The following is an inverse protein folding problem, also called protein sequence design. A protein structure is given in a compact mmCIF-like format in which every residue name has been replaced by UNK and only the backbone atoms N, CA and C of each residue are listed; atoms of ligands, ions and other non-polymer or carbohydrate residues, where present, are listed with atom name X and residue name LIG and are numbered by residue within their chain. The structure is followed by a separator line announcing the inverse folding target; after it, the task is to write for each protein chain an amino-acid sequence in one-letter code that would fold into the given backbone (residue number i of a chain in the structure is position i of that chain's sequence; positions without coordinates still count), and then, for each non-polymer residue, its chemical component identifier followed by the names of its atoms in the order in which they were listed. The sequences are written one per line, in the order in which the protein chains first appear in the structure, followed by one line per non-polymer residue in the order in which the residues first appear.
data_IF_947621709041
#
_entry.id   IF_947621709041
#
_cell.length_a   1.000
_cell.length_b   1.000
_cell.length_c   1.000
_cell.angle_alpha   90.00
_cell.angle_beta   90.00
_cell.angle_gamma   90.00
#
_symmetry.space_group_name_H-M   'P 1'
#
loop_
_entity.id
_entity.type
_entity.pdbx_description
1 polymer ?
#
# COMPACT_ATOMS: atom_id res chain seq x y z
N UNK A 1 2.54 3.99 3.42
CA UNK A 1 1.42 3.95 3.57
C UNK A 1 0.71 4.79 3.61
N UNK A 2 -0.57 4.67 3.07
CA UNK A 2 -1.72 5.85 2.83
C UNK A 2 -3.02 6.33 4.10
N UNK A 3 -2.99 5.41 5.35
CA UNK A 3 -3.70 5.03 6.23
C UNK A 3 -2.73 5.47 7.76
N UNK A 4 -1.65 5.30 7.71
CA UNK A 4 -1.14 5.46 8.84
C UNK A 4 -1.64 5.16 10.06
N UNK A 5 -1.50 6.33 11.06
CA UNK A 5 -1.94 6.03 12.42
C UNK A 5 -3.74 5.48 12.31
N UNK A 6 -4.36 5.47 11.65
CA UNK A 6 -5.90 5.39 10.91
C UNK A 6 -6.03 3.53 10.38
N UNK A 7 -5.08 2.78 10.76
CA UNK A 7 -4.92 1.74 9.99
C UNK A 7 -4.93 0.64 11.29
N UNK A 8 -6.24 -0.08 11.09
CA UNK A 8 -6.80 -1.03 11.92
C UNK A 8 -5.92 -2.21 12.46
N UNK A 9 -5.37 -2.22 10.94
CA UNK A 9 -3.47 -3.51 11.11
C UNK A 9 -2.39 -2.78 11.66
N UNK A 10 -2.24 -1.97 12.38
CA UNK A 10 -1.10 -1.26 13.47
C UNK A 10 -1.65 -1.50 14.77
N UNK A 11 -1.02 -2.50 15.12
CA UNK A 11 -1.50 -2.88 16.39
C UNK A 11 -0.33 -3.75 17.18
N UNK A 12 0.59 -3.10 17.92
CA UNK A 12 1.48 -3.09 18.28
C UNK A 12 1.09 -4.54 19.51
N UNK A 13 1.63 -5.67 20.23
CA UNK A 13 2.95 -6.21 20.06
C UNK A 13 2.82 -6.56 18.19
N UNK A 14 2.16 -7.14 17.68
CA UNK A 14 1.93 -7.71 16.30
C UNK A 14 2.44 -6.89 15.30
N UNK A 15 2.33 -6.14 14.87
CA UNK A 15 2.90 -5.31 14.07
C UNK A 15 4.38 -4.46 13.93
N UNK A 16 5.14 -5.44 14.14
CA UNK A 16 6.66 -4.66 14.16
C UNK A 16 7.38 -3.76 13.38
N UNK A 17 7.24 -4.58 12.14
CA UNK A 17 7.68 -3.99 11.10
C UNK A 17 7.38 -3.53 9.71
N UNK A 18 7.23 -2.02 9.55
CA UNK A 18 6.72 -1.84 8.59
C UNK A 18 7.60 -0.88 7.20
N UNK A 19 8.36 -1.70 6.60
CA UNK A 19 9.07 -1.41 5.55
C UNK A 19 8.58 -0.82 4.70
N UNK A 20 9.64 0.03 4.14
CA UNK A 20 9.10 0.85 2.63
C UNK A 20 9.85 -0.01 1.62
N UNK A 21 9.13 0.37 0.53
CA UNK A 21 10.15 -0.64 -0.53
C UNK A 21 11.47 -0.70 -0.90
N UNK A 22 12.09 0.38 -0.52
CA UNK A 22 13.77 0.50 0.05
C UNK A 22 14.00 -0.47 0.91
N UNK A 23 13.40 -0.18 1.92
CA UNK A 23 13.30 -1.25 3.38
C UNK A 23 13.26 -2.33 3.17
N UNK A 24 12.24 -3.18 2.18
CA UNK A 24 12.34 -4.57 1.64
C UNK A 24 13.80 -4.83 0.94
N UNK A 25 13.79 -4.07 -0.36
CA UNK A 25 15.09 -4.20 -1.16
C UNK A 25 16.29 -4.27 0.28
N UNK A 26 16.89 -3.46 0.56
CA UNK A 26 17.83 -3.29 1.39
C UNK A 26 17.89 -4.93 2.54
N UNK A 27 16.72 -5.14 2.94
CA UNK A 27 16.51 -6.34 3.68
C UNK A 27 16.86 -7.90 3.10
N UNK A 28 16.15 -8.03 2.07
CA UNK A 28 16.55 -8.91 1.16
C UNK A 28 18.12 -9.17 0.55
N UNK A 29 18.68 -7.77 0.19
CA UNK A 29 20.17 -8.30 -0.15
C UNK A 29 21.05 -8.41 0.59
N UNK A 30 20.48 -7.67 1.73
CA UNK A 30 21.23 -8.10 3.39
C UNK A 30 21.65 -9.83 3.47
N UNK A 31 20.20 -10.44 3.23
CA UNK A 31 19.67 -11.88 3.68
C UNK A 31 20.60 -12.45 2.74
N UNK A 32 21.19 -12.15 1.43
CA UNK A 32 21.89 -12.85 0.43
C UNK A 32 21.10 -12.80 -0.60
N UNK A 33 20.16 -12.26 -0.84
CA UNK A 33 19.08 -12.56 -1.95
C UNK A 33 19.29 -11.33 -3.16
N UNK A 34 19.15 -12.18 -4.38
CA UNK A 34 19.55 -11.43 -5.46
C UNK A 34 18.47 -11.37 -6.40
N UNK A 35 18.57 -10.07 -7.48
CA UNK A 35 16.75 -10.30 -8.49
C UNK A 35 15.32 -10.52 -7.97
N UNK A 36 15.90 -8.87 -7.10
CA UNK A 36 14.78 -8.60 -6.09
C UNK A 36 13.86 -7.94 -6.84
N UNK A 37 12.72 -8.23 -6.72
CA UNK A 37 11.57 -7.40 -7.81
C UNK A 37 10.58 -7.14 -6.69
N UNK A 38 9.85 -6.11 -6.24
CA UNK A 38 9.02 -5.79 -5.26
C UNK A 38 7.86 -5.05 -5.96
N UNK A 39 6.49 -5.20 -5.38
CA UNK A 39 5.17 -4.91 -6.33
C UNK A 39 4.15 -4.60 -5.26
N UNK A 40 3.16 -3.97 -5.52
CA UNK A 40 2.21 -3.67 -4.83
C UNK A 40 0.66 -4.19 -5.13
N UNK A 41 0.43 -5.14 -5.47
CA UNK A 41 -0.89 -5.67 -6.09
C UNK A 41 -2.22 -4.65 -5.50
N UNK A 42 -2.32 -4.33 -3.97
CA UNK A 42 -3.20 -4.27 -3.46
C UNK A 42 -4.60 -3.36 -4.65
N UNK A 43 -5.57 -3.85 -3.72
CA UNK A 43 -6.64 -3.74 -5.26
C UNK A 43 -7.94 -2.85 -4.17
N UNK A 44 -7.63 -2.69 -3.31
CA UNK A 44 -8.81 -2.48 -2.15
C UNK A 44 -8.33 -1.23 -1.18
N UNK A 45 -6.92 -0.55 -1.97
CA UNK A 45 -6.86 0.68 -1.16
C UNK A 45 -8.22 1.99 -0.78
N UNK A 46 -8.25 2.20 -2.12
CA UNK A 46 -9.45 3.06 -1.86
C UNK A 46 -10.64 3.17 -1.23
N UNK A 47 -10.94 1.54 -1.67
CA UNK A 47 -12.26 0.90 -0.61
C UNK A 47 -12.17 1.30 0.35
N UNK A 48 -10.52 0.61 1.46
CA UNK A 48 -10.55 1.34 2.63
C UNK A 48 -10.81 2.21 2.96
N UNK A 49 -10.44 3.56 2.31
CA UNK A 49 -10.41 4.55 3.10
C UNK A 49 -11.88 5.46 2.31
N UNK A 50 -12.76 5.23 1.48
CA UNK A 50 -13.75 5.37 1.22
C UNK A 50 -14.87 4.83 2.02
N UNK A 51 -14.54 4.00 2.71
CA UNK A 51 -15.49 3.18 3.97
C UNK A 51 -15.03 3.69 5.48
N UNK A 52 -13.70 4.60 5.17
CA UNK A 52 -13.43 4.81 6.87
C UNK A 52 -14.26 5.76 7.60
N UNK A 53 -14.81 6.00 8.44
CA UNK A 53 -15.79 6.96 9.27
C UNK A 53 -15.07 8.44 9.12
N UNK A 54 -13.36 8.58 8.88
CA UNK A 54 -12.89 9.58 8.67
C UNK A 54 -11.98 10.00 7.76
N UNK A 55 -13.19 9.61 6.78
CA UNK A 55 -12.69 9.60 5.25
C UNK A 55 -12.39 11.31 4.77
N UNK A 56 -11.30 11.84 3.88
CA UNK A 56 -10.83 13.04 4.01
C UNK A 56 -11.39 13.09 2.83
N UNK A 57 -11.23 14.80 2.50
CA UNK A 57 -12.08 15.46 1.38
C UNK A 57 -12.02 15.11 0.05
N UNK A 58 -10.47 15.42 0.01
CA UNK A 58 -9.73 14.81 -1.29
C UNK A 58 -10.50 13.22 -2.08
N UNK A 59 -10.72 12.25 -0.29
CA UNK A 59 -11.27 10.87 -1.14
C UNK A 59 -12.60 11.01 -1.28
N UNK A 60 -13.74 12.04 -0.67
CA UNK A 60 -14.72 12.14 -0.47
C UNK A 60 -14.95 12.78 -2.40
N UNK A 61 -14.34 13.95 -2.79
CA UNK A 61 -14.19 14.50 -3.77
C UNK A 61 -13.84 13.52 -4.99
N UNK A 62 -12.91 12.78 -4.69
CA UNK A 62 -12.86 11.37 -5.68
C UNK A 62 -13.84 10.60 -6.22
N UNK A 63 -14.43 10.30 -5.28
CA UNK A 63 -15.84 9.24 -5.14
C UNK A 63 -16.71 9.97 -5.48
N UNK A 64 -16.96 11.47 -5.67
CA UNK A 64 -18.02 11.99 -6.05
C UNK A 64 -18.01 11.88 -7.50
N UNK A 65 -16.58 11.70 -8.57
CA UNK A 65 -16.28 11.97 -9.78
C UNK A 65 -16.93 10.18 -10.34
N UNK A 66 -17.62 9.31 -9.52
CA UNK A 66 -17.59 7.89 -10.31
C UNK A 66 -16.76 7.02 -10.28
N UNK A 67 -16.88 5.79 -10.44
CA UNK A 67 -16.14 4.64 -10.49
C UNK A 67 -15.02 4.38 -11.22
N UNK A 68 -15.14 5.30 -12.27
CA UNK A 68 -14.01 5.72 -13.32
C UNK A 68 -12.37 5.86 -12.97
N UNK A 69 -13.26 7.35 -12.02
CA UNK A 69 -11.95 8.14 -11.52
C UNK A 69 -11.44 7.04 -9.66
N UNK A 70 -12.16 6.55 -9.61
CA UNK A 70 -11.52 5.48 -8.38
C UNK A 70 -10.81 4.83 -8.86
N UNK A 71 -11.46 3.47 -9.94
CA UNK A 71 -10.84 2.54 -10.66
C UNK A 71 -8.97 3.04 -10.88
N UNK A 72 -9.12 4.59 -12.05
CA UNK A 72 -7.94 4.91 -12.40
C UNK A 72 -6.83 5.45 -11.10
N UNK A 73 -7.43 5.96 -10.11
CA UNK A 73 -7.03 6.08 -8.84
C UNK A 73 -6.11 5.06 -8.42
N UNK A 74 -7.07 4.30 -7.45
CA UNK A 74 -6.46 2.34 -7.37
C UNK A 74 -5.51 2.29 -8.50
N UNK A 75 -5.29 2.55 -9.67
CA UNK A 75 -4.37 1.72 -10.44
C UNK A 75 -3.20 2.75 -10.46
N UNK A 76 -3.72 3.95 -10.27
CA UNK A 76 -2.04 5.01 -10.10
C UNK A 76 -1.54 4.75 -8.67
N UNK A 77 -2.17 3.85 -7.86
CA UNK A 77 -1.78 3.52 -6.21
C UNK A 77 -0.49 2.39 -6.50
N UNK A 78 -0.78 1.16 -7.62
CA UNK A 78 -0.61 0.01 -7.79
C UNK A 78 1.02 0.41 -8.56
N UNK A 79 0.71 1.50 -9.79
CA UNK A 79 1.58 1.74 -10.61
C UNK A 79 2.88 2.55 -9.62
N UNK A 80 2.85 2.92 -8.32
CA UNK A 80 3.38 3.85 -7.92
C UNK A 80 4.40 3.48 -6.68
N UNK A 81 3.40 1.83 -6.33
CA UNK A 81 4.02 0.91 -5.34
C UNK A 81 3.75 1.25 -3.69
N UNK A 82 2.14 2.28 -3.59
CA UNK A 82 1.74 3.16 -2.70
C UNK A 82 0.64 2.03 -2.10
N UNK A 83 0.73 1.36 -2.09
CA UNK A 83 -0.26 0.26 -1.53
C UNK A 83 0.45 -0.45 -0.63
N UNK A 84 -0.33 -1.02 0.80
CA UNK A 84 0.34 -1.46 1.80
C UNK A 84 0.39 -2.83 1.83
N UNK A 85 -0.20 -3.81 0.78
CA UNK A 85 0.16 -5.06 0.34
C UNK A 85 1.06 -4.73 -0.84
N UNK A 86 2.40 -5.67 -0.69
CA UNK A 86 3.49 -5.93 -0.74
C UNK A 86 3.57 -6.93 -1.06
N UNK A 87 4.19 -7.61 -2.17
CA UNK A 87 5.03 -8.92 -2.45
C UNK A 87 6.12 -8.44 -2.92
N UNK A 88 7.04 -9.39 -2.68
CA UNK A 88 8.59 -9.75 -3.20
C UNK A 88 9.03 -11.09 -3.81
N UNK A 89 9.44 -10.93 -5.02
CA UNK A 89 9.92 -12.05 -5.45
C UNK A 89 11.35 -11.87 -5.41
N UNK A 90 12.10 -12.54 -5.02
CA UNK A 90 13.49 -12.94 -4.65
C UNK A 90 14.37 -14.44 -5.32
N UNK A 91 15.26 -14.10 -6.19
CA UNK A 91 16.36 -15.42 -6.39
C UNK A 91 17.50 -15.18 -5.03
N UNK A 92 17.62 -16.42 -4.84
CA UNK A 92 18.99 -16.63 -4.17
C UNK A 92 20.12 -17.68 -4.76
#
# INVERSE_FOLDING_TARGET
MTLQEHSNSVFPPHHLNFLSIKGFKKLFQRAGFTYIDIWTPGVLDVDIVKNNPMVDEFTRVLVSRGEKAVMEFQSFLQKYQLSSHVWVLARK
#
